data_IF_391665348087
#
_entry.id   IF_391665348087
#
_cell.length_a   1.000
_cell.length_b   1.000
_cell.length_c   1.000
_cell.angle_alpha   90.00
_cell.angle_beta   90.00
_cell.angle_gamma   90.00
#
_symmetry.space_group_name_H-M   'P 1'
#
loop_
_entity.id
_entity.type
_entity.pdbx_description
1 polymer ?
#
# COMPACT_ATOMS: atom_id res chain seq x y z
N UNK A 1 9.94 -13.96 3.90
CA UNK A 1 9.92 -15.10 4.98
C UNK A 1 9.07 -14.42 5.31
N UNK A 2 7.51 -15.31 5.50
CA UNK A 2 6.40 -14.50 6.25
C UNK A 2 6.01 -14.89 7.57
N UNK A 3 6.38 -14.59 8.39
CA UNK A 3 5.90 -14.59 9.93
C UNK A 3 4.43 -14.32 9.90
N UNK A 4 3.81 -15.76 10.28
CA UNK A 4 2.43 -15.19 10.29
C UNK A 4 1.87 -15.93 11.68
N UNK A 5 0.73 -15.21 12.00
CA UNK A 5 0.02 -15.19 13.29
C UNK A 5 -0.80 -13.97 13.73
N UNK A 6 -1.43 -14.69 15.23
CA UNK A 6 -1.73 -13.36 15.89
C UNK A 6 -0.82 -12.36 16.26
N UNK A 7 -0.04 -13.42 17.17
CA UNK A 7 1.24 -12.58 17.73
C UNK A 7 2.41 -11.72 17.14
N UNK A 8 1.64 -11.32 15.55
CA UNK A 8 2.51 -10.57 14.52
C UNK A 8 1.70 -9.37 14.00
N UNK A 9 0.24 -9.84 14.71
CA UNK A 9 -0.90 -8.52 14.51
C UNK A 9 -0.84 -7.42 15.24
N UNK A 10 -0.60 -6.02 15.33
CA UNK A 10 -0.17 -5.14 16.08
C UNK A 10 -1.97 -4.62 16.35
N UNK A 11 -1.69 -4.62 17.70
CA UNK A 11 -3.55 -4.15 18.20
C UNK A 11 -4.00 -2.77 17.73
N UNK A 12 -2.81 -1.92 16.99
CA UNK A 12 -2.94 -0.81 16.75
C UNK A 12 -2.14 -0.20 15.42
N UNK A 13 -2.79 0.65 14.61
CA UNK A 13 -1.46 1.30 13.50
C UNK A 13 -1.67 2.58 13.38
N UNK A 14 -1.23 3.55 13.77
CA UNK A 14 -0.90 4.88 13.15
C UNK A 14 -0.10 5.36 12.05
N UNK A 15 -0.86 5.82 11.07
CA UNK A 15 -0.77 6.08 9.63
C UNK A 15 -0.60 7.57 9.59
N UNK A 16 0.73 7.90 9.94
CA UNK A 16 0.90 9.81 9.74
C UNK A 16 1.56 10.08 8.35
N UNK A 17 1.22 11.04 7.56
CA UNK A 17 1.48 11.30 6.65
C UNK A 17 2.99 12.05 6.12
N UNK A 18 2.97 12.84 7.46
CA UNK A 18 4.27 13.59 7.81
C UNK A 18 5.37 12.63 7.56
N UNK A 19 5.32 12.04 8.52
CA UNK A 19 6.94 10.85 8.81
C UNK A 19 6.94 10.17 7.38
N UNK A 20 6.05 10.42 5.96
CA UNK A 20 6.73 9.95 4.59
C UNK A 20 7.27 11.21 3.94
N UNK A 21 7.20 12.32 4.39
CA UNK A 21 7.84 13.72 3.59
C UNK A 21 9.14 13.42 3.57
N UNK A 22 9.90 12.97 4.24
CA UNK A 22 11.66 12.28 4.30
C UNK A 22 11.60 11.03 3.70
N UNK A 23 10.94 10.44 2.99
CA UNK A 23 11.43 9.40 2.11
C UNK A 23 12.14 9.96 0.73
N UNK A 24 13.51 9.27 0.58
CA UNK A 24 13.87 9.47 -0.83
C UNK A 24 12.79 9.01 -1.62
N UNK A 25 13.18 9.76 -3.29
CA UNK A 25 12.11 9.49 -4.03
C UNK A 25 12.37 7.87 -4.21
N UNK A 26 13.53 7.53 -4.69
CA UNK A 26 14.08 5.88 -4.13
C UNK A 26 13.08 5.01 -3.97
N UNK A 27 13.19 5.43 -2.63
CA UNK A 27 11.96 4.23 -1.55
C UNK A 27 10.86 4.59 -2.03
N UNK A 28 10.88 5.79 -2.21
CA UNK A 28 8.81 6.26 -2.59
C UNK A 28 8.61 5.07 -3.67
N UNK A 29 9.79 5.18 -5.12
CA UNK A 29 9.31 4.24 -5.77
C UNK A 29 9.76 2.74 -5.66
N UNK A 30 10.13 2.44 -4.32
CA UNK A 30 9.78 1.02 -4.35
C UNK A 30 8.84 0.60 -3.56
N UNK A 31 8.04 0.91 -2.34
CA UNK A 31 7.43 0.96 -1.64
C UNK A 31 5.85 0.98 -2.16
N UNK A 32 6.02 2.49 -3.50
CA UNK A 32 4.65 2.65 -3.62
C UNK A 32 4.17 1.21 -5.04
N UNK A 33 5.02 1.15 -6.13
CA UNK A 33 4.43 -0.58 -6.70
C UNK A 33 4.15 -1.50 -5.82
N UNK A 34 5.19 -1.49 -4.64
CA UNK A 34 4.63 -2.56 -3.62
C UNK A 34 3.56 -2.93 -2.88
N UNK A 35 2.58 -1.34 -2.89
CA UNK A 35 1.60 -1.63 -2.00
C UNK A 35 0.62 -1.83 -3.64
N UNK A 36 0.91 -1.46 -4.62
CA UNK A 36 -0.05 -1.35 -6.08
C UNK A 36 0.11 -3.14 -6.11
N UNK A 37 1.12 -3.34 -5.93
CA UNK A 37 0.76 -5.11 -6.15
C UNK A 37 0.15 -5.79 -5.45
N UNK A 38 0.05 -5.38 -3.91
CA UNK A 38 -0.33 -6.36 -3.41
C UNK A 38 -1.87 -5.78 -3.43
N UNK A 39 -2.65 -4.87 -4.24
CA UNK A 39 -3.88 -3.96 -3.99
C UNK A 39 -3.94 -5.01 -5.19
N UNK A 40 -3.34 -5.45 -6.29
CA UNK A 40 -4.10 -5.67 -7.59
C UNK A 40 -4.05 -7.40 -7.13
N UNK A 41 -3.15 -8.13 -6.36
CA UNK A 41 -3.04 -9.38 -6.07
C UNK A 41 -3.92 -9.87 -5.49
N UNK A 42 -4.38 -8.75 -4.40
CA UNK A 42 -5.91 -9.33 -3.55
C UNK A 42 -7.08 -9.17 -4.41
N UNK A 43 -6.83 -8.21 -5.33
CA UNK A 43 -8.61 -8.09 -5.91
C UNK A 43 -8.55 -9.22 -7.00
N UNK A 44 -7.69 -9.95 -7.21
CA UNK A 44 -7.44 -10.86 -8.48
C UNK A 44 -7.43 -12.70 -7.70
N UNK A 45 -7.11 -12.54 -6.69
CA UNK A 45 -6.89 -14.02 -5.84
C UNK A 45 -8.37 -14.90 -5.91
N UNK A 46 -7.74 -15.83 -5.82
CA UNK A 46 -8.47 -16.83 -5.68
C UNK A 46 -9.66 -17.27 -3.93
N UNK A 47 -8.86 -16.02 -3.57
CA UNK A 47 -9.66 -15.52 -1.92
C UNK A 47 -10.41 -14.59 -2.11
N UNK A 48 -10.73 -13.39 -3.24
CA UNK A 48 -11.13 -12.24 -3.07
C UNK A 48 -12.90 -12.30 -3.13
N UNK A 49 -13.04 -11.32 -2.32
CA UNK A 49 -14.73 -10.91 -1.97
C UNK A 49 -15.14 -9.77 -2.17
N UNK A 50 -16.29 -9.25 -2.32
CA UNK A 50 -16.82 -8.48 -2.35
C UNK A 50 -16.21 -6.88 -1.23
N UNK A 51 -16.19 -7.09 -0.08
CA UNK A 51 -15.51 -6.45 1.04
C UNK A 51 -14.16 -6.03 0.40
N UNK A 52 -13.25 -7.19 0.19
CA UNK A 52 -11.91 -6.46 0.01
C UNK A 52 -11.54 -5.80 -1.40
N UNK A 53 -12.71 -6.41 -2.56
CA UNK A 53 -12.78 -6.01 -3.40
C UNK A 53 -12.78 -4.69 -3.42
N UNK A 54 -13.64 -4.33 -2.72
CA UNK A 54 -13.86 -2.74 -2.52
C UNK A 54 -12.61 -1.45 -1.94
N UNK A 55 -11.95 -2.08 -1.20
CA UNK A 55 -10.47 -1.60 -0.47
C UNK A 55 -9.37 -1.84 -1.77
N UNK A 56 -9.20 -2.87 -2.18
CA UNK A 56 -8.06 -3.15 -3.47
C UNK A 56 -8.52 -2.08 -4.61
N UNK A 57 -9.70 -1.89 -5.29
CA UNK A 57 -10.10 -1.45 -6.01
C UNK A 57 -9.57 0.31 -5.74
N UNK A 58 -10.05 0.84 -4.49
CA UNK A 58 -9.76 2.41 -4.28
C UNK A 58 -8.31 2.13 -3.99
N UNK A 59 -7.71 1.49 -3.49
CA UNK A 59 -5.75 1.32 -3.27
C UNK A 59 -5.73 1.45 -4.80
N UNK A 60 -5.62 0.65 -5.92
CA UNK A 60 -5.63 0.56 -6.75
C UNK A 60 -5.58 2.11 -7.45
N UNK A 61 -6.79 2.53 -7.67
CA UNK A 61 -6.83 3.83 -8.29
C UNK A 61 -6.28 4.94 -7.57
N UNK A 62 -6.41 5.13 -6.34
CA UNK A 62 -5.30 6.25 -5.52
C UNK A 62 -3.84 5.98 -6.19
N UNK A 63 -3.24 4.84 -5.62
CA UNK A 63 -1.71 4.38 -5.52
C UNK A 63 -1.36 4.84 -7.43
N UNK A 64 -2.28 4.64 -8.14
CA UNK A 64 -2.07 4.77 -9.64
C UNK A 64 -2.15 6.18 -10.19
N UNK A 65 -2.91 7.22 -9.46
CA UNK A 65 -3.20 8.56 -9.31
C UNK A 65 -1.93 9.48 -9.26
N UNK A 66 -1.33 9.04 -7.71
CA UNK A 66 -0.78 9.86 -7.02
C UNK A 66 0.83 9.37 -6.64
N UNK A 67 1.05 8.48 -7.01
CA UNK A 67 1.87 7.68 -6.75
C UNK A 67 3.23 8.81 -7.54
N UNK A 68 3.22 8.85 -9.29
CA UNK A 68 4.40 9.50 -9.63
C UNK A 68 4.40 10.67 -9.08
N UNK A 69 3.75 11.44 -8.91
CA UNK A 69 3.27 12.78 -8.09
C UNK A 69 4.33 12.75 -6.73
N UNK A 70 4.19 11.70 -5.72
CA UNK A 70 4.54 11.41 -4.37
C UNK A 70 6.50 11.02 -5.10
N UNK A 71 6.72 10.34 -5.77
CA UNK A 71 7.76 10.54 -6.38
C UNK A 71 8.98 11.30 -6.84
N UNK A 72 8.38 12.44 -7.44
CA UNK A 72 8.41 13.52 -8.34
C UNK A 72 8.40 14.85 -7.09
N UNK A 73 7.45 14.88 -6.04
CA UNK A 73 7.46 15.87 -5.40
C UNK A 73 6.74 15.22 -3.82
N UNK A 74 7.68 14.59 -3.67
CA UNK A 74 7.41 13.81 -2.13
C UNK A 74 7.60 14.61 -0.92
N UNK A 75 7.13 16.39 -1.15
CA UNK A 75 7.25 17.01 -0.09
C UNK A 75 5.97 17.83 0.46
#
# INVERSE_FOLDING_TARGET
MLCTGPAFLPLAAVVDAELTMSMPPRLTADTGPDALTHAVEAYVSRKANPFYDSLALTAIGSISRHLRRAYADGR
#
